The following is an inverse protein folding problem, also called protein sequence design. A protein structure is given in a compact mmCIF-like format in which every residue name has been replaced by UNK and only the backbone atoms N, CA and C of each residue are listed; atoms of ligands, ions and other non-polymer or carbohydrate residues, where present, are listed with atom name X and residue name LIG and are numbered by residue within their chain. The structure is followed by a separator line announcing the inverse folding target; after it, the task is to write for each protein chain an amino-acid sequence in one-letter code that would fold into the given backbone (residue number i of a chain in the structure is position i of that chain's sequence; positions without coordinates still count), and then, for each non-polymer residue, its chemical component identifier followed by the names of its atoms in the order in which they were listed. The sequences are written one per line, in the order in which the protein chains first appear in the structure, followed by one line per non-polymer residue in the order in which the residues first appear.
data_IF_660177469499
#
_entry.id   IF_660177469499
#
_cell.length_a   1.000
_cell.length_b   1.000
_cell.length_c   1.000
_cell.angle_alpha   90.00
_cell.angle_beta   90.00
_cell.angle_gamma   90.00
#
_symmetry.space_group_name_H-M   'P 1'
#
loop_
_entity.id
_entity.type
_entity.pdbx_description
1 polymer ?
#
# COMPACT_ATOMS: atom_id res chain seq x y z
N UNK A 1 -14.10 -39.81 -0.89
CA UNK A 1 -14.99 -38.80 -0.90
C UNK A 1 -14.73 -37.63 0.50
N UNK A 2 -14.19 -37.06 0.13
CA UNK A 2 -14.25 -35.63 0.96
C UNK A 2 -14.30 -34.20 0.40
N UNK A 3 -15.45 -33.83 0.68
CA UNK A 3 -15.89 -32.82 0.19
C UNK A 3 -16.56 -31.79 1.11
N UNK A 4 -15.92 -30.87 0.78
CA UNK A 4 -15.85 -29.70 1.82
C UNK A 4 -15.34 -28.13 0.74
N UNK A 5 -16.66 -27.63 0.30
CA UNK A 5 -17.53 -26.48 0.43
C UNK A 5 -16.10 -25.38 -0.15
N UNK A 6 -16.06 -24.87 -1.09
CA UNK A 6 -15.98 -23.93 -2.15
C UNK A 6 -17.72 -23.06 -2.08
N UNK A 7 -18.48 -22.74 -1.08
CA UNK A 7 -19.07 -21.82 -1.50
C UNK A 7 -18.56 -20.54 -1.68
N UNK A 8 -19.49 -19.69 -2.32
CA UNK A 8 -19.29 -18.37 -2.87
C UNK A 8 -19.75 -17.56 -1.75
N UNK A 9 -19.12 -16.46 -1.71
CA UNK A 9 -18.75 -14.80 -1.26
C UNK A 9 -18.72 -13.88 -2.09
N UNK A 10 -19.88 -13.85 -3.26
CA UNK A 10 -20.19 -12.49 -3.92
C UNK A 10 -20.20 -11.31 -2.59
N UNK A 11 -19.13 -11.13 -2.35
CA UNK A 11 -18.82 -9.73 -1.96
C UNK A 11 -17.98 -9.26 -0.79
N UNK A 12 -16.42 -9.71 -1.21
CA UNK A 12 -15.79 -9.62 -0.99
C UNK A 12 -15.11 -8.09 -0.82
N UNK A 13 -15.23 -7.33 0.33
CA UNK A 13 -14.58 -6.06 0.20
C UNK A 13 -13.54 -5.90 0.50
N UNK A 14 -12.77 -5.13 -0.51
CA UNK A 14 -11.27 -5.03 -0.88
C UNK A 14 -10.59 -4.47 0.10
N UNK A 15 -11.52 -4.47 1.04
CA UNK A 15 -10.42 -3.94 2.14
C UNK A 15 -10.13 -5.42 3.20
N UNK A 16 -10.94 -6.33 2.96
CA UNK A 16 -10.86 -7.67 3.29
C UNK A 16 -9.92 -8.11 2.35
N UNK A 17 -10.07 -8.59 1.48
CA UNK A 17 -9.17 -9.04 0.71
C UNK A 17 -7.72 -8.72 0.80
N UNK A 18 -7.63 -7.59 0.64
CA UNK A 18 -6.08 -6.91 1.15
C UNK A 18 -5.14 -7.17 2.26
N UNK A 19 -6.49 -7.32 3.54
CA UNK A 19 -5.60 -8.04 4.46
C UNK A 19 -5.72 -9.14 4.86
N UNK A 20 -6.28 -9.86 4.27
CA UNK A 20 -5.94 -11.74 4.05
C UNK A 20 -4.78 -11.82 3.16
N UNK A 21 -4.43 -11.15 1.93
CA UNK A 21 -3.12 -10.85 1.21
C UNK A 21 -1.82 -10.90 2.21
N UNK A 22 -1.87 -9.25 2.75
CA UNK A 22 -1.07 -9.02 3.54
C UNK A 22 -0.66 -10.13 4.42
N UNK A 23 -1.83 -10.87 5.14
CA UNK A 23 -1.55 -11.72 6.48
C UNK A 23 -0.08 -12.76 5.72
N UNK A 24 -0.14 -13.05 4.56
CA UNK A 24 0.52 -14.18 4.07
C UNK A 24 1.78 -13.76 3.49
N UNK A 25 2.20 -12.61 4.11
CA UNK A 25 3.62 -12.07 3.35
C UNK A 25 4.37 -11.10 4.37
N UNK A 26 4.89 -11.33 5.68
CA UNK A 26 5.04 -10.58 6.70
C UNK A 26 6.31 -11.19 6.74
N UNK A 27 7.21 -10.96 6.64
CA UNK A 27 9.08 -10.46 6.94
C UNK A 27 8.87 -9.88 8.08
N UNK A 28 9.95 -10.55 9.33
CA UNK A 28 9.88 -10.60 10.90
C UNK A 28 10.81 -8.71 10.90
N UNK A 29 10.20 -7.74 11.39
CA UNK A 29 9.99 -6.33 11.60
C UNK A 29 11.37 -6.12 12.55
N UNK A 30 12.40 -5.78 12.06
CA UNK A 30 13.98 -5.65 12.97
C UNK A 30 13.46 -4.06 13.61
N UNK A 31 13.48 -4.13 15.18
CA UNK A 31 13.08 -3.00 15.60
C UNK A 31 14.40 -2.37 15.38
N UNK A 32 14.95 -0.64 15.63
CA UNK A 32 15.88 0.12 15.88
C UNK A 32 14.98 1.12 17.14
N UNK A 33 15.89 1.93 18.25
CA UNK A 33 15.26 2.67 18.86
C UNK A 33 15.55 3.93 18.89
N UNK A 34 15.05 4.82 19.05
CA UNK A 34 15.05 6.55 18.67
C UNK A 34 15.20 6.88 20.28
N UNK A 35 16.51 7.39 20.81
CA UNK A 35 16.40 8.06 21.67
C UNK A 35 15.54 10.00 21.94
N UNK A 36 15.13 10.19 22.87
CA UNK A 36 14.72 11.15 23.14
C UNK A 36 15.93 11.90 24.47
N UNK A 37 16.60 13.26 23.93
CA UNK A 37 16.80 14.18 24.88
C UNK A 37 16.37 15.33 24.94
N UNK A 38 15.81 15.25 26.60
CA UNK A 38 15.20 16.39 27.33
C UNK A 38 16.62 17.71 27.62
N UNK A 39 16.31 18.72 27.32
CA UNK A 39 17.78 19.87 27.98
C UNK A 39 16.42 20.46 28.65
N UNK A 40 17.05 20.32 29.54
CA UNK A 40 16.53 21.11 31.01
C UNK A 40 17.42 22.28 31.08
N UNK A 41 16.97 23.70 31.14
CA UNK A 41 17.82 24.96 31.19
C UNK A 41 17.29 25.52 32.46
N UNK A 42 18.01 25.38 33.81
CA UNK A 42 18.28 26.61 34.59
C UNK A 42 18.77 28.01 34.33
N UNK A 43 17.79 29.10 34.94
CA UNK A 43 18.07 30.66 34.92
C UNK A 43 19.14 31.30 35.87
N UNK A 44 20.10 31.90 35.82
CA UNK A 44 20.01 32.96 36.39
C UNK A 44 20.24 34.09 35.42
N UNK A 45 21.24 35.16 37.12
CA UNK A 45 20.21 36.20 38.03
C UNK A 45 20.62 38.01 37.53
N UNK A 46 19.25 38.37 38.39
CA UNK A 46 18.98 39.59 38.06
C UNK A 46 19.77 41.06 38.03
N UNK A 47 19.26 41.77 37.49
CA UNK A 47 20.47 43.30 37.28
C UNK A 47 19.44 44.04 37.39
N UNK A 48 19.63 45.34 37.85
CA UNK A 48 19.06 46.66 38.28
C UNK A 48 18.19 47.24 37.58
N UNK A 49 17.49 47.61 38.38
CA UNK A 49 16.30 48.63 37.96
C UNK A 49 17.43 50.02 37.52
N UNK A 50 16.65 50.49 36.14
CA UNK A 50 17.08 51.73 35.51
C UNK A 50 15.29 52.10 35.12
N UNK A 51 14.24 52.93 35.95
CA UNK A 51 13.18 53.46 35.43
C UNK A 51 13.15 54.07 34.27
N UNK A 52 12.86 54.21 33.49
CA UNK A 52 11.92 54.11 32.20
C UNK A 52 11.48 55.76 31.96
N UNK A 53 10.95 56.67 31.97
CA UNK A 53 10.47 57.91 31.41
C UNK A 53 8.83 57.49 31.61
N UNK A 54 7.80 58.48 31.53
CA UNK A 54 6.34 58.02 31.60
C UNK A 54 6.41 57.91 30.50
N UNK A 55 6.09 57.28 29.04
CA UNK A 55 5.88 57.22 27.68
C UNK A 55 3.79 57.21 28.20
N UNK A 56 3.40 58.25 27.51
CA UNK A 56 1.97 58.61 27.43
C UNK A 56 0.99 57.36 27.43
N UNK A 57 0.39 57.31 28.25
CA UNK A 57 -0.83 55.42 27.77
C UNK A 57 -1.50 55.45 26.30
N UNK A 58 -1.33 56.78 25.23
CA UNK A 58 -2.03 56.38 24.16
C UNK A 58 -1.03 56.04 23.51
N UNK A 59 0.27 55.80 22.89
CA UNK A 59 1.19 55.29 21.98
C UNK A 59 1.30 53.87 22.18
N UNK A 60 1.19 53.57 23.85
CA UNK A 60 1.22 51.93 23.89
C UNK A 60 -0.25 51.16 23.13
N UNK A 61 -1.22 51.60 23.46
CA UNK A 61 -2.58 51.05 22.64
C UNK A 61 -2.60 51.32 21.45
N UNK A 62 -1.86 52.16 20.77
CA UNK A 62 -1.91 52.39 19.05
C UNK A 62 -0.79 51.06 18.51
N UNK A 63 -0.02 50.64 19.32
CA UNK A 63 1.39 49.41 18.91
C UNK A 63 0.51 48.61 19.50
N UNK A 64 -0.02 48.12 20.87
CA UNK A 64 -1.04 46.84 21.01
C UNK A 64 -2.39 46.65 19.95
N UNK A 65 -3.00 47.49 19.74
CA UNK A 65 -3.38 47.13 18.31
C UNK A 65 -2.75 46.88 17.04
N UNK A 66 -1.69 46.94 16.60
CA UNK A 66 -1.03 46.84 15.72
C UNK A 66 -0.32 45.16 15.96
N UNK A 67 0.04 44.95 16.79
CA UNK A 67 0.38 43.31 17.20
C UNK A 67 -0.79 42.66 16.75
N UNK A 68 -2.06 42.80 18.05
CA UNK A 68 -3.46 42.25 17.79
C UNK A 68 -3.48 42.01 16.15
N UNK A 69 -3.80 43.08 15.34
CA UNK A 69 -3.96 43.27 13.88
C UNK A 69 -3.01 41.70 13.04
N UNK A 70 -1.90 42.22 13.58
CA UNK A 70 -0.78 41.29 12.67
C UNK A 70 -0.97 39.60 13.28
N UNK A 71 -1.19 39.52 14.47
CA UNK A 71 -1.56 38.44 14.80
C UNK A 71 -2.65 37.78 14.19
N UNK A 72 -3.57 38.36 13.94
CA UNK A 72 -5.47 37.99 13.53
C UNK A 72 -4.44 37.98 11.99
N UNK A 73 -4.30 38.28 11.26
CA UNK A 73 -3.63 38.40 10.14
C UNK A 73 -2.84 36.93 9.71
N UNK A 74 -2.10 36.65 10.75
CA UNK A 74 -1.06 35.58 10.92
C UNK A 74 -1.94 34.06 10.97
N UNK A 75 -2.82 34.47 11.98
CA UNK A 75 -3.88 33.40 12.33
C UNK A 75 -4.69 33.27 11.07
N UNK A 76 -5.54 34.49 10.37
CA UNK A 76 -6.24 34.02 9.14
C UNK A 76 -5.27 33.40 8.15
N UNK A 77 -3.56 33.35 7.89
CA UNK A 77 -2.86 33.03 6.82
C UNK A 77 -2.36 31.60 7.12
N UNK A 78 -2.43 30.96 8.30
CA UNK A 78 -2.21 29.48 8.81
C UNK A 78 -3.65 29.07 8.36
N UNK A 79 -4.93 29.39 9.01
CA UNK A 79 -5.84 28.54 8.39
C UNK A 79 -6.28 28.92 7.11
N UNK A 80 -6.13 29.50 6.35
CA UNK A 80 -6.15 29.11 4.93
C UNK A 80 -4.94 28.44 4.25
N UNK A 81 -3.94 28.74 4.64
CA UNK A 81 -3.01 27.00 4.91
C UNK A 81 -3.10 25.93 5.12
N UNK A 82 -3.86 25.57 6.42
CA UNK A 82 -4.24 24.63 6.90
C UNK A 82 -5.81 24.26 5.72
N UNK A 83 -6.80 24.87 5.28
CA UNK A 83 -7.48 24.56 4.49
C UNK A 83 -6.87 24.16 2.94
N UNK A 84 -6.10 24.66 2.83
CA UNK A 84 -5.40 24.00 1.47
C UNK A 84 -4.85 22.41 1.13
N UNK A 85 -4.59 22.38 2.22
CA UNK A 85 -3.73 21.07 2.70
C UNK A 85 -4.75 20.22 3.06
N UNK A 86 -5.66 20.66 3.46
CA UNK A 86 -6.52 19.87 3.72
C UNK A 86 -7.67 19.12 2.21
N UNK A 87 -7.77 20.44 1.58
CA UNK A 87 -8.31 19.73 0.09
C UNK A 87 -7.31 18.81 -0.96
N UNK A 88 -5.86 19.19 -0.83
CA UNK A 88 -4.91 18.67 -1.04
C UNK A 88 -4.60 16.82 -0.53
N UNK A 89 -4.96 16.71 0.89
CA UNK A 89 -5.55 15.31 1.23
C UNK A 89 -6.85 14.45 0.90
N UNK A 90 -7.54 15.45 0.89
CA UNK A 90 -9.12 14.86 0.14
C UNK A 90 -8.90 14.58 -1.09
N UNK A 91 -7.91 15.15 -1.83
CA UNK A 91 -8.24 14.95 -3.56
C UNK A 91 -7.12 13.53 -3.67
N UNK A 92 -6.03 13.37 -2.69
CA UNK A 92 -5.24 12.21 -2.61
C UNK A 92 -5.96 10.54 -2.23
N UNK A 93 -6.68 11.18 -0.88
CA UNK A 93 -7.43 10.42 -0.54
C UNK A 93 -8.36 9.23 -1.76
N UNK A 94 -9.40 9.98 -2.23
CA UNK A 94 -10.13 10.11 -3.60
C UNK A 94 -9.42 9.31 -4.48
N UNK A 95 -8.56 9.85 -4.80
CA UNK A 95 -7.27 9.19 -6.29
C UNK A 95 -6.84 7.82 -5.68
N UNK A 96 -6.34 7.99 -4.10
CA UNK A 96 -5.88 6.27 -3.52
C UNK A 96 -7.19 5.22 -3.63
N UNK A 97 -8.08 5.82 -3.33
CA UNK A 97 -9.36 5.16 -2.88
C UNK A 97 -9.51 4.09 -4.38
N UNK A 98 -9.68 5.17 -5.33
CA UNK A 98 -9.91 5.15 -6.84
C UNK A 98 -9.25 4.21 -7.67
N UNK A 99 -7.73 4.06 -7.25
CA UNK A 99 -6.26 3.41 -7.77
C UNK A 99 -6.76 1.68 -6.91
N UNK A 100 -6.97 1.76 -5.13
CA UNK A 100 -7.42 0.65 -4.69
C UNK A 100 -8.90 -0.32 -5.01
N UNK A 101 -9.92 0.26 -5.73
CA UNK A 101 -10.64 -0.33 -6.55
C UNK A 101 -10.22 -0.68 -8.27
N UNK A 102 -9.91 -0.21 -8.72
CA UNK A 102 -8.73 -0.75 -9.92
C UNK A 102 -8.29 -2.32 -9.86
N UNK A 103 -7.21 -1.72 -8.64
CA UNK A 103 -6.32 -2.54 -8.11
C UNK A 103 -7.20 -4.03 -7.66
N UNK A 104 -7.90 -3.74 -7.27
CA UNK A 104 -8.75 -5.17 -6.73
C UNK A 104 -9.72 -5.66 -7.50
N UNK A 105 -10.40 -5.12 -8.83
CA UNK A 105 -10.67 -5.61 -9.53
C UNK A 105 -10.04 -6.39 -10.39
N UNK A 106 -8.78 -5.80 -11.21
CA UNK A 106 -7.69 -6.44 -11.83
C UNK A 106 -7.03 -7.82 -11.37
N UNK A 107 -7.02 -7.78 -9.86
CA UNK A 107 -6.71 -9.36 -9.07
C UNK A 107 -7.54 -9.82 -8.79
N UNK A 108 -9.29 -9.57 -9.17
CA UNK A 108 -9.63 -10.31 -9.32
C UNK A 108 -9.89 -10.75 -10.58
N UNK A 109 -10.00 -10.47 -11.67
CA UNK A 109 -9.69 -10.48 -13.24
C UNK A 109 -8.60 -11.85 -13.24
N UNK A 110 -7.57 -11.43 -12.84
CA UNK A 110 -6.31 -11.96 -12.89
C UNK A 110 -6.59 -13.64 -12.23
N UNK A 111 -7.04 -13.18 -11.14
CA UNK A 111 -7.60 -14.84 -9.93
C UNK A 111 -8.26 -15.52 -10.73
N UNK A 112 -9.30 -15.03 -11.75
CA UNK A 112 -10.29 -15.96 -12.32
C UNK A 112 -9.93 -16.59 -13.91
N UNK A 113 -8.86 -15.48 -14.17
CA UNK A 113 -7.79 -16.24 -14.61
C UNK A 113 -6.93 -17.46 -14.75
N UNK A 114 -6.14 -17.23 -13.75
CA UNK A 114 -5.37 -18.46 -13.04
C UNK A 114 -6.39 -19.48 -12.75
N UNK A 115 -7.26 -19.44 -11.73
CA UNK A 115 -8.26 -20.70 -11.66
C UNK A 115 -8.93 -21.33 -13.26
N UNK A 116 -8.85 -20.66 -13.89
CA UNK A 116 -9.03 -21.50 -15.27
C UNK A 116 -8.19 -22.15 -16.34
N UNK A 117 -6.68 -21.23 -16.11
CA UNK A 117 -5.29 -22.28 -16.36
C UNK A 117 -5.26 -23.31 -15.43
N UNK A 118 -5.49 -23.36 -14.60
CA UNK A 118 -4.72 -24.24 -13.30
C UNK A 118 -6.52 -25.55 -13.67
N UNK A 119 -7.40 -25.40 -14.04
CA UNK A 119 -8.48 -26.45 -14.32
C UNK A 119 -7.88 -27.15 -15.62
N UNK A 120 -7.11 -26.77 -16.72
CA UNK A 120 -6.83 -27.12 -17.88
C UNK A 120 -4.99 -27.81 -17.67
N UNK A 121 -4.61 -27.67 -16.60
CA UNK A 121 -3.36 -28.09 -16.51
C UNK A 121 -3.24 -29.80 -16.51
N UNK A 122 -4.27 -30.15 -15.68
CA UNK A 122 -4.24 -31.97 -15.46
C UNK A 122 -4.87 -32.75 -16.85
N UNK A 123 -5.58 -32.11 -17.89
CA UNK A 123 -5.93 -32.21 -19.00
C UNK A 123 -4.80 -32.14 -19.93
N UNK A 124 -4.02 -30.90 -19.64
CA UNK A 124 -2.79 -31.05 -20.84
C UNK A 124 -2.00 -32.01 -20.35
N UNK A 125 -1.70 -32.23 -19.09
CA UNK A 125 -0.32 -33.16 -18.50
C UNK A 125 -1.05 -34.60 -19.28
N UNK A 126 -2.36 -35.01 -19.08
CA UNK A 126 -3.11 -36.31 -19.31
C UNK A 126 -2.54 -36.43 -21.16
N UNK A 127 -2.57 -35.37 -22.06
CA UNK A 127 -2.99 -35.61 -22.90
C UNK A 127 -1.07 -35.57 -23.47
N UNK A 128 -0.56 -35.10 -22.70
CA UNK A 128 1.17 -34.93 -22.82
C UNK A 128 1.26 -36.56 -22.66
N UNK A 129 1.15 -37.22 -21.97
CA UNK A 129 1.24 -38.11 -21.36
C UNK A 129 1.21 -39.57 -22.20
N UNK A 130 -0.19 -39.38 -23.01
CA UNK A 130 -0.99 -40.18 -23.63
C UNK A 130 -0.30 -39.82 -25.20
N UNK A 131 0.27 -38.87 -25.41
CA UNK A 131 1.07 -38.56 -26.69
C UNK A 131 2.42 -39.12 -27.15
N UNK A 132 2.95 -39.27 -25.79
CA UNK A 132 4.46 -39.56 -25.14
C UNK A 132 4.32 -41.06 -25.38
N UNK A 133 3.43 -41.50 -25.05
CA UNK A 133 3.41 -43.10 -25.08
C UNK A 133 2.98 -43.52 -26.43
N UNK A 134 2.33 -42.99 -27.25
CA UNK A 134 1.72 -43.26 -28.65
C UNK A 134 3.30 -43.04 -29.59
N UNK A 135 3.72 -41.96 -29.24
CA UNK A 135 5.46 -42.02 -29.67
C UNK A 135 6.36 -42.78 -29.32
N UNK A 136 6.09 -43.51 -28.76
CA UNK A 136 7.20 -44.60 -27.67
C UNK A 136 6.96 -46.07 -28.93
N UNK A 137 5.80 -46.10 -28.85
CA UNK A 137 4.72 -47.34 -29.57
C UNK A 137 5.37 -47.14 -31.10
N UNK A 138 5.02 -46.24 -31.49
CA UNK A 138 5.51 -45.86 -32.88
C UNK A 138 7.16 -45.88 -33.25
N UNK A 139 8.01 -45.40 -32.10
CA UNK A 139 9.64 -45.68 -32.41
C UNK A 139 9.75 -47.00 -32.40
N UNK A 140 8.98 -48.32 -31.68
CA UNK A 140 9.15 -49.45 -31.26
C UNK A 140 8.68 -50.31 -32.29
N UNK A 141 7.74 -49.92 -33.20
CA UNK A 141 7.56 -50.16 -34.49
C UNK A 141 8.39 -49.97 -35.53
N UNK A 142 8.73 -48.93 -35.98
CA UNK A 142 9.72 -48.24 -36.66
C UNK A 142 11.01 -48.61 -36.60
N UNK A 143 11.38 -49.26 -35.29
CA UNK A 143 12.59 -49.98 -35.25
C UNK A 143 12.74 -51.16 -35.67
N UNK A 144 11.33 -51.61 -35.21
CA UNK A 144 11.16 -53.25 -35.64
C UNK A 144 11.02 -53.46 -37.07
N UNK A 145 10.61 -52.46 -37.97
CA UNK A 145 10.08 -52.28 -39.43
C UNK A 145 11.86 -52.71 -39.89
N UNK A 146 12.74 -50.99 -39.11
CA UNK A 146 14.10 -51.00 -39.88
C UNK A 146 14.77 -52.68 -39.68
N UNK A 147 14.44 -53.35 -38.64
CA UNK A 147 15.76 -54.42 -38.02
C UNK A 147 15.26 -55.50 -39.29
N UNK A 148 14.03 -55.55 -39.84
CA UNK A 148 13.62 -56.61 -40.75
C UNK A 148 14.32 -56.41 -42.18
N UNK A 149 14.26 -54.88 -42.57
CA UNK A 149 14.69 -54.52 -43.76
C UNK A 149 16.49 -54.86 -43.39
N UNK A 150 17.25 -54.18 -42.83
CA UNK A 150 18.50 -54.75 -42.14
C UNK A 150 18.69 -56.30 -42.55
N UNK A 151 17.94 -57.17 -42.33
CA UNK A 151 18.04 -58.71 -42.54
C UNK A 151 17.86 -58.95 -44.10
N UNK A 152 17.16 -58.38 -44.86
CA UNK A 152 17.16 -58.76 -46.58
C UNK A 152 18.64 -58.50 -47.17
#
# INVERSE_FOLDING_TARGET
MSEATLEAKENEDPDSFFATLMKKTTPAASEAPGNAVASAVNPPPTAKVSSPVPQHPCEKLKTDKEVVQAEKKAVEDQILLLQLRLTQLDDKLTDLSSQKKVLYQTMKTNRTVYEKLEGKLPLLSSSKSELENELAETEKVWLNFRAILDSL
#
